data_IF_180537857666
#
_entry.id   IF_180537857666
#
_cell.length_a   1.000
_cell.length_b   1.000
_cell.length_c   1.000
_cell.angle_alpha   90.00
_cell.angle_beta   90.00
_cell.angle_gamma   90.00
#
_symmetry.space_group_name_H-M   'P 1'
#
loop_
_entity.id
_entity.type
_entity.pdbx_description
1 polymer ?
#
# COMPACT_ATOMS: atom_id res chain seq x y z
N UNK A 1 -39.05 50.99 0.35
CA UNK A 1 -38.21 49.97 1.26
C UNK A 1 -38.80 49.38 2.25
N UNK A 2 -38.43 47.63 1.41
CA UNK A 2 -38.14 46.69 2.05
C UNK A 2 -37.05 45.99 1.69
N UNK A 3 -35.86 46.45 1.99
CA UNK A 3 -34.51 45.55 2.41
C UNK A 3 -34.53 44.18 2.72
N UNK A 4 -34.75 43.51 2.63
CA UNK A 4 -34.63 41.82 3.23
C UNK A 4 -33.30 42.24 3.72
N UNK A 5 -32.73 42.07 5.61
CA UNK A 5 -31.91 42.43 5.93
C UNK A 5 -30.71 40.97 5.86
N UNK A 6 -30.85 39.81 5.43
CA UNK A 6 -30.44 38.95 5.58
C UNK A 6 -29.81 37.73 5.03
N UNK A 7 -29.24 38.22 3.59
CA UNK A 7 -29.20 38.01 2.24
C UNK A 7 -27.32 37.96 2.41
N UNK A 8 -26.75 38.02 3.16
CA UNK A 8 -25.53 38.40 3.63
C UNK A 8 -24.98 37.56 4.64
N UNK A 9 -25.07 36.07 4.77
CA UNK A 9 -24.17 35.39 5.39
C UNK A 9 -23.01 35.00 4.31
N UNK A 10 -22.34 35.16 4.73
CA UNK A 10 -20.93 35.00 3.80
C UNK A 10 -20.75 32.89 4.27
N UNK A 11 -20.82 32.41 3.03
CA UNK A 11 -20.67 31.11 3.36
C UNK A 11 -19.62 31.17 4.07
N UNK A 12 -19.08 30.04 4.86
CA UNK A 12 -18.06 29.71 5.34
C UNK A 12 -17.48 28.81 3.99
N UNK A 13 -16.54 29.87 3.63
CA UNK A 13 -15.22 28.88 3.08
C UNK A 13 -14.68 27.83 3.69
N UNK A 14 -15.09 26.88 4.32
CA UNK A 14 -14.47 25.62 4.87
C UNK A 14 -12.97 25.29 3.82
N UNK A 15 -11.73 25.90 4.61
CA UNK A 15 -11.23 24.79 3.45
C UNK A 15 -11.14 23.57 4.04
N UNK A 16 -11.92 22.98 2.99
CA UNK A 16 -12.10 21.64 3.41
C UNK A 16 -10.40 20.84 3.04
N UNK A 17 -9.82 21.21 4.21
CA UNK A 17 -8.42 20.66 4.27
C UNK A 17 -8.81 19.12 5.24
N UNK A 18 -9.62 18.38 4.67
CA UNK A 18 -9.97 17.35 5.45
C UNK A 18 -8.69 16.61 5.10
N UNK A 19 -7.83 16.93 6.42
CA UNK A 19 -6.64 15.92 6.55
C UNK A 19 -7.26 14.65 7.35
N UNK A 20 -8.14 14.14 6.15
CA UNK A 20 -8.80 12.44 7.08
C UNK A 20 -7.25 12.01 7.50
N UNK A 21 -8.06 11.07 8.36
CA UNK A 21 -6.75 10.34 8.99
C UNK A 21 -6.47 9.30 8.34
N UNK A 22 -5.20 9.50 7.24
CA UNK A 22 -3.93 9.11 6.70
C UNK A 22 -4.90 7.35 6.45
N UNK A 23 -5.37 7.44 5.90
CA UNK A 23 -5.87 6.22 5.68
C UNK A 23 -4.94 5.39 5.34
N UNK A 24 -4.70 4.18 6.04
CA UNK A 24 -3.98 3.05 6.25
C UNK A 24 -3.12 2.73 5.09
N UNK A 25 -2.01 3.37 4.74
CA UNK A 25 -1.45 3.17 3.42
C UNK A 25 -1.07 1.92 3.29
N UNK A 26 -1.38 1.41 2.45
CA UNK A 26 -1.36 -0.16 2.17
C UNK A 26 0.15 0.03 0.57
N UNK A 27 1.68 -0.30 0.83
CA UNK A 27 1.98 -0.43 -0.33
C UNK A 27 1.98 -1.81 -0.56
N UNK A 28 1.72 -1.58 -2.07
CA UNK A 28 2.27 -2.78 -2.83
C UNK A 28 3.25 -2.84 -3.89
N UNK A 29 4.27 -3.70 -3.94
CA UNK A 29 5.76 -3.88 -4.26
C UNK A 29 5.57 -5.19 -5.05
N UNK A 30 5.76 -4.72 -6.48
CA UNK A 30 5.72 -5.69 -7.64
C UNK A 30 7.35 -5.97 -7.84
N UNK A 31 7.57 -7.37 -7.67
CA UNK A 31 9.14 -7.89 -7.72
C UNK A 31 9.19 -9.17 -8.20
N UNK A 32 10.38 -9.60 -8.00
CA UNK A 32 10.62 -11.09 -8.00
C UNK A 32 11.70 -11.33 -7.49
N UNK A 33 11.73 -12.67 -6.94
CA UNK A 33 12.02 -13.42 -5.81
C UNK A 33 12.97 -14.62 -6.42
N UNK A 34 14.35 -14.65 -5.68
CA UNK A 34 15.14 -16.16 -6.25
C UNK A 34 15.36 -16.61 -4.81
N UNK A 35 15.02 -17.91 -5.35
CA UNK A 35 15.97 -18.70 -4.19
C UNK A 35 16.78 -19.14 -4.21
N UNK A 36 17.87 -19.02 -4.98
CA UNK A 36 18.67 -19.18 -5.29
C UNK A 36 20.04 -18.24 -6.21
N UNK A 37 21.32 -17.54 -6.32
CA UNK A 37 21.81 -17.19 -7.45
C UNK A 37 22.07 -17.77 -8.79
N UNK A 38 21.47 -18.99 -9.35
CA UNK A 38 21.72 -19.73 -10.35
C UNK A 38 20.71 -19.62 -10.48
N UNK A 39 19.02 -19.21 -10.61
CA UNK A 39 17.74 -19.34 -10.72
C UNK A 39 17.36 -18.22 -11.75
N UNK A 40 17.23 -19.18 -12.97
CA UNK A 40 16.99 -18.39 -13.98
C UNK A 40 15.56 -18.08 -14.29
N UNK A 41 15.20 -18.32 -13.86
CA UNK A 41 13.12 -18.55 -13.45
C UNK A 41 12.77 -17.91 -12.21
N UNK A 42 13.53 -16.48 -11.92
CA UNK A 42 12.54 -16.26 -10.41
C UNK A 42 10.83 -15.52 -10.56
N UNK A 43 10.76 -16.11 -9.41
CA UNK A 43 9.37 -16.27 -9.18
C UNK A 43 8.60 -14.69 -8.95
N UNK A 44 7.80 -14.22 -9.61
CA UNK A 44 7.05 -12.72 -9.73
C UNK A 44 5.96 -13.23 -8.34
N UNK A 45 6.21 -11.68 -7.48
CA UNK A 45 6.46 -11.81 -6.13
C UNK A 45 5.31 -10.56 -5.94
N UNK A 46 3.99 -10.56 -5.52
CA UNK A 46 3.84 -9.23 -4.90
C UNK A 46 3.33 -9.17 -3.76
N UNK A 47 4.17 -8.11 -2.89
CA UNK A 47 4.62 -7.96 -1.52
C UNK A 47 3.15 -7.04 -1.07
N UNK A 48 2.85 -7.24 -0.26
CA UNK A 48 1.56 -6.29 0.25
C UNK A 48 1.60 -5.78 1.93
N UNK A 49 2.03 -4.16 2.38
CA UNK A 49 2.23 -4.03 3.57
C UNK A 49 1.56 -3.06 3.86
N UNK A 50 1.63 -2.70 4.92
CA UNK A 50 1.45 -1.37 5.57
C UNK A 50 2.83 -0.63 5.81
N UNK A 51 2.80 0.44 5.84
CA UNK A 51 4.36 1.46 5.94
C UNK A 51 3.99 2.86 5.83
N UNK A 52 4.99 3.45 6.81
CA UNK A 52 4.77 5.12 6.90
C UNK A 52 5.03 5.97 5.13
N UNK A 53 6.01 5.11 4.95
CA UNK A 53 7.24 5.58 3.82
C UNK A 53 7.69 4.05 2.41
N UNK A 54 7.45 4.64 1.49
CA UNK A 54 8.70 3.71 0.47
C UNK A 54 9.73 2.72 1.34
N UNK A 55 10.82 3.30 1.52
CA UNK A 55 11.84 2.77 2.10
C UNK A 55 11.63 2.30 3.14
N UNK A 56 10.29 2.19 4.03
CA UNK A 56 9.87 1.65 4.74
C UNK A 56 9.20 0.13 4.90
N UNK A 57 8.98 0.14 3.60
CA UNK A 57 7.73 -0.55 2.64
C UNK A 57 8.76 -1.55 1.86
N UNK A 58 9.41 -1.15 1.51
CA UNK A 58 10.79 -1.87 1.00
C UNK A 58 11.58 -2.54 1.79
N UNK A 59 12.03 -2.01 3.33
CA UNK A 59 12.53 -3.26 3.71
C UNK A 59 11.73 -4.03 4.85
N UNK A 60 10.37 -3.42 5.07
CA UNK A 60 10.23 -4.90 5.48
C UNK A 60 9.38 -5.84 4.62
N UNK A 61 9.47 -5.49 3.42
CA UNK A 61 8.93 -6.16 2.13
C UNK A 61 10.18 -7.41 2.23
N UNK A 62 11.56 -6.90 2.20
CA UNK A 62 12.96 -7.59 2.33
C UNK A 62 13.07 -8.23 3.13
N UNK A 63 12.47 -8.37 4.67
CA UNK A 63 12.90 -8.75 5.42
C UNK A 63 11.62 -9.52 5.85
N UNK A 64 10.72 -9.76 5.15
CA UNK A 64 9.48 -11.11 4.69
C UNK A 64 9.87 -11.69 4.20
N UNK A 65 10.97 -11.42 2.52
CA UNK A 65 11.32 -12.12 1.82
C UNK A 65 12.76 -12.94 2.19
N UNK A 66 13.37 -12.66 2.97
CA UNK A 66 14.41 -13.16 3.55
C UNK A 66 13.78 -14.11 4.67
N UNK A 67 12.89 -14.35 5.62
CA UNK A 67 12.42 -14.78 6.79
C UNK A 67 11.50 -16.09 5.94
N UNK A 68 11.00 -16.03 4.49
CA UNK A 68 10.63 -17.10 3.57
C UNK A 68 11.80 -17.98 3.16
N UNK A 69 12.97 -17.28 2.98
CA UNK A 69 14.36 -18.19 2.64
C UNK A 69 14.76 -17.60 1.13
N UNK A 70 13.94 -16.53 0.70
CA UNK A 70 14.68 -16.37 -1.11
C UNK A 70 15.91 -15.67 -0.47
N UNK A 71 16.93 -16.33 -1.40
CA UNK A 71 17.99 -15.89 -1.47
C UNK A 71 18.33 -13.88 -1.74
N UNK A 72 17.51 -13.71 -2.86
CA UNK A 72 17.63 -12.47 -3.45
C UNK A 72 15.98 -12.05 -3.85
N UNK A 73 15.77 -10.28 -3.89
CA UNK A 73 14.65 -10.07 -4.56
C UNK A 73 14.91 -9.11 -5.13
N UNK A 74 14.26 -8.59 -6.29
CA UNK A 74 14.45 -7.50 -6.91
C UNK A 74 13.02 -6.99 -7.38
N UNK A 75 13.06 -5.79 -6.61
CA UNK A 75 11.52 -4.92 -6.79
C UNK A 75 11.77 -3.74 -7.70
N UNK A 76 10.54 -4.15 -9.15
CA UNK A 76 10.59 -3.33 -10.26
C UNK A 76 9.91 -1.93 -9.81
N UNK A 77 9.01 -2.85 -9.19
CA UNK A 77 7.43 -1.47 -9.18
C UNK A 77 7.20 -1.18 -7.68
N UNK A 78 6.92 -0.07 -7.50
CA UNK A 78 6.21 0.14 -5.71
C UNK A 78 4.82 0.89 -6.47
N UNK A 79 4.01 0.60 -5.70
CA UNK A 79 3.15 1.51 -5.81
C UNK A 79 1.93 1.74 -4.61
N UNK A 80 1.02 2.67 -4.24
CA UNK A 80 0.12 2.38 -2.67
C UNK A 80 -1.09 2.45 -3.38
N UNK A 81 -2.14 1.44 -2.17
CA UNK A 81 -3.68 1.23 -2.60
C UNK A 81 -3.96 2.31 -1.65
N UNK A 82 -4.70 2.97 -2.50
CA UNK A 82 -5.69 4.27 -1.73
C UNK A 82 -6.98 3.73 -1.74
N UNK A 83 -7.22 2.25 -2.06
CA UNK A 83 -8.77 1.40 -1.71
C UNK A 83 -8.61 0.08 -1.61
N UNK A 84 -9.36 -0.51 -1.24
CA UNK A 84 -9.65 -1.68 -0.32
C UNK A 84 -9.31 -2.86 -1.66
N UNK A 85 -8.76 -3.97 -1.98
CA UNK A 85 -8.67 -4.94 -3.52
C UNK A 85 -10.07 -5.74 -2.67
N UNK A 86 -10.84 -5.96 -3.70
CA UNK A 86 -11.89 -6.88 -3.24
C UNK A 86 -11.53 -7.99 -3.62
N UNK A 87 -10.61 -8.57 -4.69
CA UNK A 87 -10.41 -9.22 -5.39
C UNK A 87 -9.49 -10.27 -4.88
N UNK A 88 -9.31 -11.46 -4.84
CA UNK A 88 -8.78 -12.34 -4.13
C UNK A 88 -7.31 -12.95 -5.06
N UNK A 89 -6.14 -13.34 -4.40
CA UNK A 89 -5.60 -12.81 -3.58
C UNK A 89 -5.46 -11.66 -2.75
N UNK A 90 -5.69 -10.98 -3.22
CA UNK A 90 -5.82 -9.10 -3.20
C UNK A 90 -5.90 -8.73 -1.79
N UNK A 91 -7.44 -8.92 -1.57
CA UNK A 91 -8.22 -8.81 -0.73
C UNK A 91 -7.94 -9.23 0.82
N UNK A 92 -6.75 -10.58 0.83
CA UNK A 92 -6.83 -10.93 1.69
C UNK A 92 -5.02 -10.41 2.73
N UNK A 93 -4.76 -10.37 1.12
CA UNK A 93 -3.42 -9.68 1.48
C UNK A 93 -3.46 -7.89 2.16
N UNK A 94 -4.40 -7.37 1.65
CA UNK A 94 -4.89 -6.20 2.57
C UNK A 94 -5.26 -6.23 3.57
N UNK A 95 -6.00 -7.45 4.03
CA UNK A 95 -6.46 -7.50 5.24
C UNK A 95 -5.24 -7.81 6.49
N UNK A 96 -4.33 -8.40 5.92
CA UNK A 96 -2.67 -8.60 6.93
C UNK A 96 -2.38 -7.83 6.86
N UNK A 97 -2.26 -6.87 5.63
CA UNK A 97 -1.66 -5.27 5.38
C UNK A 97 -1.56 -4.34 7.00
N UNK A 98 -2.70 -4.49 7.11
CA UNK A 98 -4.08 -3.47 7.97
C UNK A 98 -3.86 -4.26 9.33
N UNK A 99 -3.18 -5.36 9.57
CA UNK A 99 -3.03 -5.83 10.80
C UNK A 99 -1.32 -5.80 10.87
N UNK A 100 -0.62 -5.25 9.92
CA UNK A 100 0.86 -5.14 10.17
C UNK A 100 1.48 -5.99 9.89
N UNK A 101 0.70 -7.08 9.02
CA UNK A 101 1.50 -8.39 9.13
C UNK A 101 2.37 -8.29 7.28
N UNK A 102 3.51 -8.96 6.71
CA UNK A 102 3.38 -8.60 5.57
C UNK A 102 3.33 -9.70 4.64
N UNK A 103 1.93 -9.65 3.67
CA UNK A 103 1.72 -10.73 2.60
C UNK A 103 2.56 -10.62 1.44
N UNK A 104 2.91 -11.81 1.18
CA UNK A 104 3.63 -12.05 -0.15
C UNK A 104 2.76 -13.32 -1.47
N UNK A 105 2.50 -12.60 -1.94
CA UNK A 105 1.34 -13.24 -3.23
C UNK A 105 2.72 -13.70 -4.01
N UNK A 106 2.64 -15.21 -4.70
CA UNK A 106 3.72 -15.53 -5.66
C UNK A 106 3.04 -15.89 -6.62
N UNK A 107 3.56 -15.85 -8.37
CA UNK A 107 3.04 -15.69 -9.17
C UNK A 107 3.63 -16.99 -10.13
N UNK A 108 3.55 -18.31 -10.18
CA UNK A 108 3.99 -18.90 -11.41
C UNK A 108 3.09 -19.84 -11.78
#
# INVERSE_FOLDING_TARGET
MTRNPNEDFPMPIMPDNDNSPEEPLVFVIIGRAYENDRDEGGVEIHVMLRAPDDDTAVREALNALAEEGFFQADLDQIGTLTDIPDEEPHASAYQGALEGEVSIIRFG
#
